data_IF_972301870162
#
_entry.id   IF_972301870162
#
_cell.length_a   1.000
_cell.length_b   1.000
_cell.length_c   1.000
_cell.angle_alpha   90.00
_cell.angle_beta   90.00
_cell.angle_gamma   90.00
#
_symmetry.space_group_name_H-M   'P 1'
#
loop_
_entity.id
_entity.type
_entity.pdbx_description
1 polymer ?
#
# COMPACT_ATOMS: atom_id res chain seq x y z
N UNK A 1 42.86 -15.70 33.32
CA UNK A 1 42.26 -15.63 31.93
C UNK A 1 41.24 -16.32 32.24
N UNK A 2 40.18 -15.62 31.81
CA UNK A 2 38.68 -16.17 31.50
C UNK A 2 38.17 -15.92 30.20
N UNK A 3 38.02 -16.28 29.50
CA UNK A 3 37.47 -15.79 27.58
C UNK A 3 35.83 -16.47 28.49
N UNK A 4 35.28 -15.67 28.06
CA UNK A 4 33.68 -15.93 28.21
C UNK A 4 33.20 -14.98 26.74
N UNK A 5 32.80 -16.45 25.94
CA UNK A 5 32.05 -16.39 24.84
C UNK A 5 30.73 -16.02 25.14
N UNK A 6 30.60 -14.81 24.56
CA UNK A 6 29.12 -14.78 24.33
C UNK A 6 28.26 -15.06 23.49
N UNK A 7 27.43 -16.07 22.90
CA UNK A 7 27.17 -16.54 22.28
C UNK A 7 25.99 -15.91 21.86
N UNK A 8 25.62 -15.01 20.80
CA UNK A 8 24.44 -14.43 20.77
C UNK A 8 23.25 -15.27 20.63
N UNK A 9 22.26 -14.89 21.08
CA UNK A 9 20.97 -15.67 21.02
C UNK A 9 20.48 -14.88 19.14
N UNK A 10 20.49 -16.18 18.53
CA UNK A 10 19.95 -15.62 17.01
C UNK A 10 18.25 -16.14 17.20
N UNK A 11 17.87 -15.46 17.54
CA UNK A 11 16.29 -15.13 17.56
C UNK A 11 15.83 -16.06 16.40
N UNK A 12 14.84 -17.20 16.50
CA UNK A 12 14.45 -17.85 15.42
C UNK A 12 13.36 -17.57 14.92
N UNK A 13 13.33 -16.86 13.83
CA UNK A 13 12.33 -16.58 13.31
C UNK A 13 11.37 -17.64 12.74
N UNK A 14 10.37 -17.88 13.83
CA UNK A 14 9.13 -18.54 13.43
C UNK A 14 8.97 -18.12 12.25
N UNK A 15 8.65 -19.21 11.29
CA UNK A 15 7.99 -19.06 10.15
C UNK A 15 6.40 -18.90 10.51
N UNK A 16 5.64 -17.47 10.33
CA UNK A 16 4.57 -17.59 9.31
C UNK A 16 4.23 -19.17 8.57
N UNK A 17 2.96 -19.85 9.19
CA UNK A 17 2.51 -20.61 8.20
C UNK A 17 2.44 -19.88 6.86
N UNK A 18 3.03 -20.87 5.94
CA UNK A 18 3.12 -20.07 4.66
C UNK A 18 2.38 -20.40 4.17
N UNK A 19 0.92 -19.08 4.20
CA UNK A 19 -0.36 -19.35 3.14
C UNK A 19 0.32 -19.08 1.95
N UNK A 20 -0.02 -20.29 0.78
CA UNK A 20 0.75 -19.97 -0.54
C UNK A 20 -0.06 -19.30 -1.31
N UNK A 21 0.26 -19.07 -2.55
CA UNK A 21 -0.61 -18.14 -3.61
C UNK A 21 -1.59 -18.83 -3.86
N UNK A 22 -2.24 -19.96 -4.31
CA UNK A 22 -3.10 -20.78 -4.95
C UNK A 22 -4.61 -21.29 -3.52
N UNK A 23 -4.02 -20.87 -2.42
CA UNK A 23 -5.09 -20.69 -1.71
C UNK A 23 -5.63 -19.83 -1.26
N UNK A 24 -5.10 -18.40 -1.41
CA UNK A 24 -5.50 -17.06 -1.69
C UNK A 24 -6.49 -17.17 -2.68
N UNK A 25 -6.21 -17.42 -4.18
CA UNK A 25 -6.81 -17.39 -5.87
C UNK A 25 -8.49 -18.58 -5.56
N UNK A 26 -7.77 -19.67 -4.81
CA UNK A 26 -9.10 -20.43 -4.19
C UNK A 26 -9.88 -20.05 -3.43
N UNK A 27 -9.63 -19.65 -2.58
CA UNK A 27 -10.58 -18.68 -1.81
C UNK A 27 -11.24 -17.40 -2.55
N UNK A 28 -10.74 -16.84 -3.16
CA UNK A 28 -11.66 -15.33 -3.99
C UNK A 28 -12.51 -16.41 -5.00
N UNK A 29 -12.33 -17.67 -5.60
CA UNK A 29 -13.09 -18.08 -6.72
C UNK A 29 -13.83 -18.82 -5.43
N UNK A 30 -13.94 -18.76 -4.20
CA UNK A 30 -15.02 -19.98 -3.48
C UNK A 30 -16.05 -18.39 -2.69
N UNK A 31 -15.80 -16.83 -2.98
CA UNK A 31 -16.74 -15.91 -2.50
C UNK A 31 -17.75 -15.91 -3.03
N UNK A 32 -18.69 -15.28 -2.03
CA UNK A 32 -20.35 -15.31 -3.29
C UNK A 32 -20.41 -13.69 -3.14
N UNK A 33 -19.41 -13.98 -4.20
CA UNK A 33 -19.23 -12.36 -5.20
C UNK A 33 -19.62 -12.53 -7.01
N UNK A 34 -19.94 -11.85 -7.38
CA UNK A 34 -20.53 -11.66 -9.07
C UNK A 34 -19.11 -12.37 -10.15
N UNK A 35 -19.49 -13.07 -10.62
CA UNK A 35 -18.19 -13.73 -11.48
C UNK A 35 -17.13 -13.02 -12.06
N UNK A 36 -18.01 -11.75 -12.61
CA UNK A 36 -17.21 -10.84 -13.30
C UNK A 36 -16.18 -10.48 -12.64
N UNK A 37 -16.13 -10.21 -11.50
CA UNK A 37 -15.09 -9.51 -10.42
C UNK A 37 -14.26 -10.16 -10.28
N UNK A 38 -14.63 -11.75 -10.13
CA UNK A 38 -13.56 -12.96 -9.89
C UNK A 38 -12.98 -12.78 -11.37
N UNK A 39 -13.25 -12.98 -12.27
CA UNK A 39 -12.63 -13.22 -13.16
C UNK A 39 -11.80 -12.16 -13.97
N UNK A 40 -11.77 -10.99 -13.18
CA UNK A 40 -11.42 -9.88 -13.63
C UNK A 40 -9.98 -9.44 -12.60
N UNK A 41 -10.36 -9.69 -11.19
CA UNK A 41 -9.74 -9.39 -9.83
C UNK A 41 -8.54 -10.75 -10.05
N UNK A 42 -8.50 -11.86 -10.33
CA UNK A 42 -7.42 -13.24 -10.28
C UNK A 42 -6.89 -13.11 -11.00
N UNK A 43 -6.27 -12.65 -12.00
CA UNK A 43 -5.37 -12.68 -13.07
C UNK A 43 -4.39 -11.29 -12.50
N UNK A 44 -4.93 -10.04 -12.17
CA UNK A 44 -4.28 -9.02 -11.31
C UNK A 44 -3.88 -9.42 -10.16
N UNK A 45 -4.45 -10.19 -9.13
CA UNK A 45 -4.29 -10.48 -7.94
C UNK A 45 -2.81 -11.54 -8.19
N UNK A 46 -3.19 -12.44 -9.06
CA UNK A 46 -2.13 -13.75 -9.34
C UNK A 46 -0.77 -13.37 -9.67
N UNK A 47 -0.39 -12.21 -10.43
CA UNK A 47 0.57 -11.56 -11.03
C UNK A 47 1.13 -10.75 -9.52
N UNK A 48 0.45 -10.39 -8.90
CA UNK A 48 0.66 -9.24 -7.80
C UNK A 48 1.35 -10.20 -6.49
N UNK A 49 0.87 -10.97 -6.01
CA UNK A 49 1.53 -12.06 -5.43
C UNK A 49 2.70 -13.17 -5.86
N UNK A 50 2.71 -13.04 -7.02
CA UNK A 50 3.79 -13.69 -7.80
C UNK A 50 5.12 -12.42 -7.73
N UNK A 51 4.75 -11.14 -7.82
CA UNK A 51 5.96 -10.41 -7.91
C UNK A 51 6.28 -9.58 -6.54
N UNK A 52 5.17 -9.69 -5.42
CA UNK A 52 5.37 -9.36 -3.93
C UNK A 52 4.55 -7.92 -3.80
N UNK A 53 3.99 -7.36 -4.50
CA UNK A 53 3.25 -6.27 -4.64
C UNK A 53 1.68 -6.68 -3.60
N UNK A 54 1.46 -7.81 -3.74
CA UNK A 54 0.76 -8.40 -2.19
C UNK A 54 1.15 -9.60 -1.99
N UNK A 55 0.75 -9.44 -0.54
CA UNK A 55 1.53 -10.96 0.33
C UNK A 55 -0.06 -12.12 0.84
N UNK A 56 0.60 -13.47 0.01
CA UNK A 56 -0.15 -14.23 0.53
C UNK A 56 -1.13 -14.37 1.89
N UNK A 57 -0.75 -14.17 3.22
CA UNK A 57 -1.54 -14.37 4.41
C UNK A 57 -2.09 -12.85 4.40
N UNK A 58 -1.84 -11.66 4.31
CA UNK A 58 -2.65 -10.45 4.39
C UNK A 58 -3.71 -10.47 3.11
N UNK A 59 -3.64 -11.07 2.27
CA UNK A 59 -4.30 -10.96 1.21
C UNK A 59 -5.41 -11.88 1.62
N UNK A 60 -4.98 -13.37 2.23
CA UNK A 60 -6.29 -14.33 2.33
C UNK A 60 -7.10 -13.82 3.16
N UNK A 61 -6.45 -13.06 4.54
CA UNK A 61 -6.96 -12.52 5.71
C UNK A 61 -8.00 -11.45 4.92
N UNK A 62 -7.77 -10.77 4.61
CA UNK A 62 -8.30 -9.51 3.64
C UNK A 62 -9.78 -10.15 3.47
N UNK A 63 -9.91 -11.26 2.36
CA UNK A 63 -10.91 -11.80 1.63
C UNK A 63 -11.32 -12.48 2.31
N UNK A 64 -10.84 -13.19 3.43
CA UNK A 64 -12.14 -13.38 4.95
C UNK A 64 -13.08 -12.59 5.62
N UNK A 65 -12.36 -11.40 5.70
CA UNK A 65 -13.10 -10.28 6.24
C UNK A 65 -14.11 -9.29 4.99
N UNK A 66 -13.81 -9.29 3.85
CA UNK A 66 -14.77 -9.23 2.58
C UNK A 66 -16.00 -10.21 2.85
N UNK A 67 -15.44 -11.16 2.74
CA UNK A 67 -16.43 -12.57 2.47
C UNK A 67 -17.41 -11.97 3.84
N UNK A 68 -17.18 -11.66 4.65
CA UNK A 68 -18.33 -11.47 5.60
C UNK A 68 -18.97 -10.15 5.63
N UNK A 69 -19.04 -9.50 4.68
CA UNK A 69 -19.89 -8.35 4.02
C UNK A 69 -20.52 -8.48 3.23
N UNK A 70 -21.53 -7.55 2.93
CA UNK A 70 -22.68 -7.56 2.15
C UNK A 70 -21.91 -7.98 0.39
N UNK A 71 -22.13 -8.15 -0.77
CA UNK A 71 -21.50 -8.37 -1.70
C UNK A 71 -21.21 -7.46 -2.37
N UNK A 72 -22.30 -6.18 -2.29
CA UNK A 72 -21.86 -5.16 -3.63
C UNK A 72 -20.73 -4.65 -2.28
N UNK A 73 -20.70 -4.32 -1.14
CA UNK A 73 -19.18 -3.74 -0.21
C UNK A 73 -17.97 -4.16 -0.63
N UNK A 74 -18.22 -6.04 -0.55
CA UNK A 74 -16.86 -6.72 -1.12
C UNK A 74 -16.19 -6.02 -2.41
N UNK A 75 -17.28 -6.22 -4.27
CA UNK A 75 -16.72 -6.20 -4.82
C UNK A 75 -16.90 -4.45 -4.58
N UNK A 76 -16.88 -3.87 -4.10
CA UNK A 76 -16.42 -2.21 -4.23
C UNK A 76 -15.19 -2.38 -3.98
N UNK A 77 -14.55 -2.95 -2.76
CA UNK A 77 -13.07 -2.64 -2.06
C UNK A 77 -12.76 -3.54 -3.28
N UNK A 78 -12.51 -4.81 -4.08
CA UNK A 78 -12.04 -5.15 -4.41
C UNK A 78 -11.76 -4.96 -6.01
N UNK A 79 -12.72 -4.04 -6.31
CA UNK A 79 -12.63 -2.95 -7.92
C UNK A 79 -11.18 -2.23 -7.46
N UNK A 80 -11.70 -1.35 -5.75
CA UNK A 80 -10.31 -0.39 -5.73
C UNK A 80 -8.51 -1.61 -5.39
N UNK A 81 -8.74 -2.32 -5.09
CA UNK A 81 -7.67 -3.66 -5.00
C UNK A 81 -7.17 -4.06 -6.77
N UNK A 82 -8.01 -4.04 -7.11
CA UNK A 82 -8.17 -4.54 -8.70
C UNK A 82 -7.23 -3.32 -9.45
N UNK A 83 -7.79 -2.11 -9.43
CA UNK A 83 -7.21 -0.78 -9.87
C UNK A 83 -6.13 -0.55 -9.35
N UNK A 84 -5.38 -0.78 -8.38
CA UNK A 84 -4.12 -0.12 -7.79
C UNK A 84 -3.07 -1.10 -8.26
N UNK A 85 -3.61 -2.82 -8.58
CA UNK A 85 -2.89 -3.96 -8.67
C UNK A 85 -2.50 -3.25 -10.35
N UNK A 86 -3.31 -2.95 -10.99
CA UNK A 86 -3.71 -2.60 -12.72
C UNK A 86 -2.63 -1.94 -13.05
N UNK A 87 -2.83 -0.79 -11.80
CA UNK A 87 -1.47 0.62 -12.09
C UNK A 87 -0.07 0.02 -11.97
N UNK A 88 -0.20 -1.60 -11.23
CA UNK A 88 1.22 -2.29 -11.08
C UNK A 88 1.57 -1.35 -9.56
N UNK A 89 0.79 -0.92 -8.09
CA UNK A 89 1.22 -0.49 -7.19
C UNK A 89 1.32 -1.47 -6.08
N UNK A 90 1.84 -1.54 -5.39
CA UNK A 90 2.32 -2.10 -3.77
C UNK A 90 1.22 -1.88 -3.48
N UNK A 91 0.30 -2.96 -3.07
CA UNK A 91 -1.04 -2.95 -1.94
C UNK A 91 -0.58 -3.46 -0.62
N UNK A 92 0.36 -4.27 -0.73
CA UNK A 92 0.63 -5.08 0.71
C UNK A 92 2.26 -4.97 0.50
N UNK A 93 3.24 -5.41 1.83
CA UNK A 93 4.63 -5.48 1.78
C UNK A 93 4.90 -6.69 3.10
N UNK A 94 3.67 -7.11 3.89
CA UNK A 94 3.84 -8.51 4.76
C UNK A 94 4.51 -7.58 6.02
N UNK A 95 4.20 -6.26 5.52
CA UNK A 95 5.06 -5.19 7.00
C UNK A 95 4.65 -4.03 6.70
N UNK A 96 4.10 -3.56 8.24
CA UNK A 96 3.77 -2.45 8.26
C UNK A 96 2.63 -1.99 7.86
N UNK A 97 2.19 -0.62 7.20
CA UNK A 97 1.14 0.13 6.88
C UNK A 97 0.90 -0.04 5.72
N UNK A 98 -0.15 -1.10 4.81
CA UNK A 98 -0.38 -1.16 3.23
C UNK A 98 -1.72 -0.97 3.44
N UNK A 99 -1.56 -0.94 2.21
CA UNK A 99 -3.09 -0.42 2.25
C UNK A 99 -4.41 -1.98 1.83
N UNK A 100 -3.97 -2.54 2.05
CA UNK A 100 -4.64 -3.88 2.68
C UNK A 100 -4.74 -4.07 4.21
N UNK A 101 -3.61 -3.71 4.73
CA UNK A 101 -3.86 -3.85 6.47
C UNK A 101 -4.35 -3.22 6.87
N UNK A 102 -4.37 -1.82 6.07
CA UNK A 102 -5.27 -1.06 7.03
C UNK A 102 -7.01 -1.06 6.84
N UNK A 103 -6.85 -1.41 5.71
CA UNK A 103 -8.32 -2.00 5.28
C UNK A 103 -8.91 -2.80 6.14
N UNK A 104 -8.05 -4.19 6.28
CA UNK A 104 -8.29 -5.21 7.40
C UNK A 104 -8.46 -4.97 8.37
N UNK A 105 -7.21 -3.62 9.21
CA UNK A 105 -7.63 -3.32 10.48
C UNK A 105 -9.15 -2.87 10.62
N UNK A 106 -9.20 -1.70 9.90
CA UNK A 106 -10.58 -1.13 10.11
C UNK A 106 -12.00 -1.97 10.09
N UNK A 107 -12.31 -3.29 9.60
CA UNK A 107 -12.88 -3.83 8.83
C UNK A 107 -12.50 -4.76 10.66
N UNK A 108 -11.33 -5.40 10.75
CA UNK A 108 -11.42 -5.63 12.33
C UNK A 108 -11.78 -5.37 13.44
N UNK A 109 -11.62 -3.70 13.43
CA UNK A 109 -11.90 -2.75 14.42
C UNK A 109 -14.20 -2.17 14.05
N UNK A 110 -14.75 -3.41 13.42
CA UNK A 110 -16.26 -3.11 13.25
C UNK A 110 -16.28 -1.32 12.71
N UNK A 111 -15.44 -1.30 11.93
CA UNK A 111 -15.49 0.16 11.58
C UNK A 111 -16.70 0.52 10.48
N UNK A 112 -17.44 1.00 10.08
CA UNK A 112 -18.32 1.40 9.64
C UNK A 112 -18.24 1.70 8.07
N UNK A 113 -18.82 0.49 6.99
CA UNK A 113 -18.37 0.94 5.58
C UNK A 113 -18.13 1.96 5.07
N UNK A 114 -19.22 3.25 5.46
CA UNK A 114 -18.37 4.63 5.10
C UNK A 114 -16.95 4.85 5.29
N UNK A 115 -16.81 4.60 6.20
CA UNK A 115 -14.90 5.06 6.47
C UNK A 115 -14.18 4.29 6.01
N UNK A 116 -15.08 2.88 5.56
CA UNK A 116 -13.87 2.02 4.86
C UNK A 116 -13.87 1.74 3.42
N UNK A 117 -14.99 2.91 3.21
CA UNK A 117 -14.83 3.04 1.65
C UNK A 117 -14.00 4.56 1.14
N UNK A 118 -14.27 5.24 2.57
CA UNK A 118 -13.77 6.72 2.77
C UNK A 118 -12.06 6.27 2.60
N UNK A 119 -11.50 5.82 3.59
CA UNK A 119 -9.90 5.50 3.26
C UNK A 119 -9.63 4.84 2.34
N UNK A 120 -10.27 3.89 2.12
CA UNK A 120 -9.47 3.00 0.52
C UNK A 120 -9.66 4.09 -0.30
N UNK A 121 -10.69 4.78 -0.72
CA UNK A 121 -10.57 5.61 -1.92
C UNK A 121 -9.84 6.38 -1.85
N UNK A 122 -9.80 7.39 -0.71
CA UNK A 122 -8.68 8.46 -0.12
C UNK A 122 -6.82 7.71 -0.66
N UNK A 123 -6.30 6.57 0.05
CA UNK A 123 -5.42 5.88 0.12
C UNK A 123 -4.86 5.65 -1.64
N UNK A 124 -6.14 5.13 -2.16
CA UNK A 124 -5.95 4.59 -3.62
C UNK A 124 -5.41 6.00 -4.44
N UNK A 125 -6.30 7.29 -3.96
CA UNK A 125 -5.88 8.52 -4.75
C UNK A 125 -4.36 9.06 -4.08
N UNK A 126 -3.98 8.62 -3.66
CA UNK A 126 -3.02 9.09 -2.53
C UNK A 126 -1.86 8.41 -3.75
N UNK A 127 -2.08 7.09 -3.81
CA UNK A 127 -0.80 6.18 -4.63
C UNK A 127 -0.64 6.73 -5.84
N UNK A 128 -2.43 6.94 -6.51
CA UNK A 128 -2.16 7.90 -8.06
C UNK A 128 -1.88 8.94 -8.19
N UNK A 129 -2.02 10.06 -7.06
CA UNK A 129 -1.55 11.20 -7.00
C UNK A 129 0.02 11.21 -6.63
N UNK A 130 0.44 10.77 -5.84
CA UNK A 130 2.08 10.86 -5.40
C UNK A 130 2.54 10.07 -6.75
N UNK A 131 2.19 9.53 -7.85
CA UNK A 131 2.96 8.78 -8.77
C UNK A 131 2.84 9.96 -9.82
N UNK A 132 1.85 10.24 -10.00
CA UNK A 132 1.73 11.29 -10.98
C UNK A 132 2.61 12.54 -11.10
N UNK A 133 2.28 13.17 -9.91
CA UNK A 133 3.32 14.56 -9.63
C UNK A 133 4.43 13.88 -9.67
N UNK A 134 5.65 12.77 -8.69
CA UNK A 134 6.72 12.67 -8.79
C UNK A 134 7.44 12.55 -10.73
N UNK A 135 6.43 12.01 -10.95
CA UNK A 135 6.32 11.54 -12.75
C UNK A 135 6.36 12.81 -13.68
N UNK A 136 5.54 14.02 -13.18
CA UNK A 136 5.64 15.58 -14.00
C UNK A 136 6.61 16.07 -13.28
N UNK A 137 6.91 15.88 -12.28
CA UNK A 137 8.45 16.62 -11.85
C UNK A 137 9.74 16.24 -12.22
N UNK A 138 9.41 14.60 -13.00
CA UNK A 138 10.76 14.33 -12.93
C UNK A 138 11.60 13.31 -11.98
N UNK A 139 10.85 13.26 -10.67
CA UNK A 139 12.00 12.70 -9.53
C UNK A 139 11.36 11.23 -9.84
N UNK A 140 10.63 10.37 -10.30
CA UNK A 140 10.87 9.49 -10.89
C UNK A 140 10.64 8.84 -12.69
N UNK A 141 11.26 8.17 -13.02
CA UNK A 141 11.15 7.99 -14.30
C UNK A 141 9.85 6.82 -15.00
N UNK A 142 9.50 7.05 -16.14
CA UNK A 142 8.35 6.02 -16.63
C UNK A 142 9.01 4.91 -16.87
N UNK A 143 8.17 3.87 -16.39
CA UNK A 143 8.23 2.81 -16.56
C UNK A 143 7.22 1.34 -16.50
N UNK A 144 7.39 -0.01 -17.15
CA UNK A 144 6.13 -0.34 -17.33
C UNK A 144 5.40 -0.81 -15.60
N UNK A 145 4.87 -0.39 -15.62
CA UNK A 145 3.53 -0.12 -14.38
C UNK A 145 2.90 -1.16 -14.97
N UNK A 146 3.04 -2.45 -15.06
CA UNK A 146 1.69 -3.55 -14.42
C UNK A 146 1.96 -4.63 -13.76
N UNK A 147 0.81 -5.24 -13.53
CA UNK A 147 0.79 -6.38 -12.25
C UNK A 147 1.56 -7.06 -12.12
N UNK A 148 2.43 -7.72 -13.10
CA UNK A 148 3.31 -8.73 -13.36
C UNK A 148 4.74 -8.13 -13.53
N UNK A 149 5.05 -6.83 -13.67
CA UNK A 149 6.20 -6.15 -13.71
C UNK A 149 6.85 -6.19 -12.50
N UNK A 150 8.33 -6.74 -12.55
CA UNK A 150 9.14 -6.37 -11.21
C UNK A 150 8.51 -5.42 -10.47
N UNK A 151 8.90 -5.71 -8.98
CA UNK A 151 9.00 -4.41 -7.84
C UNK A 151 10.22 -3.48 -7.97
N UNK A 152 10.10 -2.35 -8.40
CA UNK A 152 10.93 -1.44 -8.38
C UNK A 152 11.31 -0.57 -6.97
N UNK A 153 12.38 -0.06 -7.12
CA UNK A 153 13.10 0.78 -5.42
C UNK A 153 11.48 2.25 -6.13
N UNK A 154 11.97 2.51 -7.16
CA UNK A 154 11.11 3.64 -7.18
C UNK A 154 9.12 3.52 -7.03
N UNK A 155 8.54 2.19 -7.00
CA UNK A 155 7.33 1.47 -6.68
C UNK A 155 7.18 2.18 -5.25
N UNK A 156 8.49 1.30 -4.20
CA UNK A 156 8.53 1.86 -3.05
C UNK A 156 8.60 2.64 -2.45
N UNK A 157 9.14 3.81 -2.85
CA UNK A 157 9.33 5.31 -2.52
C UNK A 157 7.75 5.99 -2.72
N UNK A 158 7.01 5.56 -4.26
CA UNK A 158 6.04 6.06 -4.35
C UNK A 158 4.51 5.76 -3.05
N UNK A 159 5.03 4.91 -3.03
CA UNK A 159 4.27 4.26 -2.00
C UNK A 159 4.60 4.73 -0.73
N UNK A 160 5.53 4.77 -0.18
CA UNK A 160 6.18 5.34 0.97
C UNK A 160 5.77 6.54 1.27
N UNK A 161 5.61 7.70 0.00
CA UNK A 161 5.11 8.98 0.28
C UNK A 161 3.65 9.13 0.59
N UNK A 162 3.06 8.31 -0.46
CA UNK A 162 1.48 7.89 -0.78
C UNK A 162 1.30 7.88 0.84
N UNK A 163 1.45 7.09 2.11
CA UNK A 163 0.66 6.39 3.07
C UNK A 163 1.41 8.15 3.71
N UNK A 164 2.34 8.61 4.07
CA UNK A 164 2.50 9.63 4.92
C UNK A 164 1.64 10.69 4.35
N UNK A 165 1.31 10.94 3.11
CA UNK A 165 0.51 12.13 2.97
C UNK A 165 -1.19 11.45 3.42
N UNK A 166 -1.49 10.34 3.03
CA UNK A 166 -3.16 9.87 3.45
C UNK A 166 -2.98 9.59 4.99
N UNK A 167 -1.55 9.17 5.58
CA UNK A 167 -2.44 9.08 7.30
C UNK A 167 -1.95 10.85 7.85
N UNK A 168 -1.46 12.07 7.46
CA UNK A 168 -1.48 12.94 7.80
C UNK A 168 -2.60 14.25 7.34
N UNK A 169 -3.36 13.55 6.14
CA UNK A 169 -4.45 14.05 5.46
C UNK A 169 -5.93 13.31 6.35
N UNK A 170 -5.74 11.78 6.55
CA UNK A 170 -6.41 11.32 7.38
C UNK A 170 -7.03 11.21 8.68
N UNK A 171 -5.66 11.85 9.52
CA UNK A 171 -5.53 11.94 10.86
C UNK A 171 -6.39 13.11 11.13
N UNK A 172 -7.94 12.83 12.24
CA UNK A 172 -8.32 13.94 12.87
C UNK A 172 -7.75 15.02 14.06
N UNK A 173 -6.64 14.39 14.40
CA UNK A 173 -5.52 15.36 15.17
C UNK A 173 -5.52 16.79 14.52
N UNK A 174 -5.44 17.77 15.80
CA UNK A 174 -4.31 19.17 14.99
C UNK A 174 -3.08 19.10 14.90
N UNK A 175 -2.69 19.10 13.17
CA UNK A 175 -1.49 19.15 12.94
C UNK A 175 -0.41 20.03 13.38
N UNK A 176 0.70 19.61 14.18
CA UNK A 176 1.75 20.50 14.75
C UNK A 176 3.10 20.46 14.55
N UNK A 177 3.06 19.61 13.19
CA UNK A 177 3.90 19.42 12.09
C UNK A 177 3.71 19.59 11.31
N UNK A 178 4.49 20.13 10.03
CA UNK A 178 4.00 20.37 8.31
C UNK A 178 4.32 19.57 8.25
N UNK A 179 3.38 18.74 7.03
CA UNK A 179 3.86 17.52 6.46
C UNK A 179 4.81 17.69 5.49
N UNK A 180 5.54 18.26 5.08
CA UNK A 180 7.26 18.52 4.52
C UNK A 180 7.67 17.84 5.50
N UNK A 181 8.00 18.14 7.10
CA UNK A 181 8.88 17.45 7.57
C UNK A 181 8.60 16.24 8.70
N UNK A 182 7.27 15.45 8.04
CA UNK A 182 6.80 14.25 8.04
C UNK A 182 7.32 13.45 6.73
N UNK A 183 6.83 13.85 6.10
CA UNK A 183 7.92 12.90 4.27
C UNK A 183 9.10 13.02 4.70
N UNK A 184 9.97 14.15 4.98
CA UNK A 184 11.17 14.11 4.79
C UNK A 184 11.80 13.54 6.06
N UNK A 185 11.45 13.26 7.28
CA UNK A 185 11.46 12.41 8.60
C UNK A 185 11.56 10.70 7.94
N UNK A 186 10.09 10.62 7.10
CA UNK A 186 9.89 9.32 6.65
C UNK A 186 11.30 9.22 5.45
N UNK A 187 11.22 9.73 4.58
CA UNK A 187 12.50 9.46 3.46
C UNK A 187 13.48 9.13 4.20
N UNK A 188 14.24 9.90 5.38
CA UNK A 188 15.08 9.47 5.97
C UNK A 188 15.83 8.54 6.84
N UNK A 189 14.74 8.46 7.42
CA UNK A 189 14.54 6.74 7.92
C UNK A 189 14.32 5.58 6.67
N UNK A 190 13.89 5.56 5.77
CA UNK A 190 14.25 4.69 4.68
C UNK A 190 15.32 4.44 4.00
N UNK A 191 15.86 5.49 4.04
CA UNK A 191 17.95 6.05 3.46
C UNK A 191 18.53 4.43 4.47
N UNK A 192 19.45 3.94 3.18
CA UNK A 192 20.03 3.02 3.30
C UNK A 192 19.51 1.75 4.26
N UNK A 193 18.37 1.99 4.38
CA UNK A 193 17.90 0.22 5.34
C UNK A 193 16.53 0.18 4.38
N UNK A 194 15.84 0.96 3.80
CA UNK A 194 15.36 -0.28 2.60
C UNK A 194 14.97 0.29 1.38
N UNK A 195 15.43 1.75 1.12
CA UNK A 195 15.69 2.26 -0.30
C UNK A 195 17.22 2.91 -0.27
N UNK A 196 18.24 2.91 -1.41
CA UNK A 196 19.47 3.40 -1.61
C UNK A 196 19.34 4.58 -1.46
N UNK A 197 20.53 5.29 -1.15
CA UNK A 197 20.19 6.85 -0.85
C UNK A 197 20.38 7.58 -2.30
N UNK A 198 20.67 6.55 -3.55
CA UNK A 198 20.48 7.53 -4.53
C UNK A 198 19.54 7.43 -5.37
N UNK A 199 18.28 6.97 -4.80
CA UNK A 199 16.29 7.03 -4.88
C UNK A 199 15.94 8.02 -4.25
N UNK A 200 16.80 8.36 -2.69
CA UNK A 200 15.64 9.10 -1.64
C UNK A 200 16.31 10.75 -2.03
N UNK A 201 17.99 10.51 -2.00
CA UNK A 201 18.33 11.99 -2.33
C UNK A 201 17.83 13.07 -3.39
N UNK A 202 17.71 12.69 -4.69
CA UNK A 202 17.17 13.63 -5.14
C UNK A 202 15.51 14.00 -5.03
N UNK A 203 14.88 13.10 -4.40
CA UNK A 203 13.69 13.38 -3.83
C UNK A 203 13.64 14.52 -2.39
N UNK A 204 14.61 13.98 -1.63
CA UNK A 204 14.96 15.28 -0.69
C UNK A 204 15.10 16.39 -0.88
N UNK A 205 16.01 16.49 -2.11
CA UNK A 205 16.20 17.94 -2.78
C UNK A 205 15.37 18.70 -2.97
N UNK A 206 14.41 17.88 -4.01
CA UNK A 206 13.36 18.39 -3.99
C UNK A 206 12.17 18.80 -4.02
N UNK A 207 11.96 17.93 -2.34
CA UNK A 207 10.83 18.21 -1.47
C UNK A 207 10.47 19.25 -0.87
N UNK A 208 9.51 19.85 -1.53
CA UNK A 208 9.03 21.25 -1.08
C UNK A 208 7.52 21.20 -0.53
N UNK A 209 7.24 22.40 0.65
CA UNK A 209 5.85 22.17 1.05
C UNK A 209 4.59 21.89 0.00
N UNK A 210 4.90 22.50 -1.35
CA UNK A 210 3.85 23.19 -2.12
C UNK A 210 3.95 21.51 -3.58
N UNK A 211 4.90 20.93 -3.87
CA UNK A 211 4.75 19.73 -4.15
C UNK A 211 3.93 19.07 -2.97
N UNK A 212 4.19 18.69 -2.14
CA UNK A 212 2.97 18.04 -1.36
C UNK A 212 2.06 18.34 -1.09
N UNK A 213 1.66 19.72 -1.02
CA UNK A 213 0.27 20.71 -1.18
C UNK A 213 -0.51 20.03 -2.60
N UNK A 214 0.35 19.73 -3.71
CA UNK A 214 -0.37 19.51 -4.72
C UNK A 214 -0.62 17.78 -4.88
N UNK A 215 0.05 17.03 -4.38
CA UNK A 215 0.24 15.38 -3.98
C UNK A 215 -1.61 15.58 -3.24
N UNK A 216 -1.01 16.22 -1.99
CA UNK A 216 -2.72 16.02 -0.99
C UNK A 216 -3.72 16.81 -1.72
N UNK A 217 -3.62 17.96 -2.02
CA UNK A 217 -4.96 18.72 -3.20
C UNK A 217 -5.48 17.57 -4.38
N UNK A 218 -4.84 16.83 -5.12
CA UNK A 218 -5.10 15.84 -5.76
C UNK A 218 -5.87 14.51 -4.87
N UNK A 219 -5.47 14.24 -4.11
CA UNK A 219 -5.92 12.95 -3.35
C UNK A 219 -7.27 12.97 -2.71
N UNK A 220 -8.02 14.55 -2.10
CA UNK A 220 -9.40 15.06 -1.66
C UNK A 220 -9.81 15.26 -3.31
N UNK A 221 -9.53 16.06 -3.81
CA UNK A 221 -10.53 16.66 -5.64
C UNK A 221 -11.01 15.79 -6.42
N UNK A 222 -11.09 14.42 -6.18
CA UNK A 222 -11.65 13.42 -6.64
C UNK A 222 -12.92 13.43 -5.89
N UNK A 223 -13.31 13.51 -4.82
CA UNK A 223 -15.17 13.55 -3.97
C UNK A 223 -15.66 14.88 -4.42
N UNK A 224 -14.93 15.47 -4.93
CA UNK A 224 -16.02 17.40 -4.99
C UNK A 224 -16.46 16.89 -6.49
N UNK A 225 -16.13 16.72 -7.73
CA UNK A 225 -16.98 16.44 -8.67
C UNK A 225 -17.23 15.05 -8.73
N UNK A 226 -18.38 14.69 -7.48
CA UNK A 226 -19.62 14.12 -7.94
C UNK A 226 -20.57 14.44 -7.27
#
# INVERSE_FOLDING_TARGET
MVAALFVGAVGQFVPFPSTPPEEVLGFLQAMEIAPAIKAAFSPVLGAALATGRATPPVSLELLRRLAELPAPQAEEALDVFRKALERGFIVDTGAGSSLMNRVLMRLRMGAPWELVKYELAARYNALVATEEVLLWHGLIGQGAQAPGGQVLPRDRLVLEIAWVVADYQLDPQPRTVPLEAVVRDRLVNLSGSVLAPSIIEPVLVALTPELLQEIAGRVFQVEQRR
#
